data_IF_189640187041
#
_entry.id   IF_189640187041
#
_cell.length_a   1.000
_cell.length_b   1.000
_cell.length_c   1.000
_cell.angle_alpha   90.00
_cell.angle_beta   90.00
_cell.angle_gamma   90.00
#
_symmetry.space_group_name_H-M   'P 1'
#
loop_
_entity.id
_entity.type
_entity.pdbx_description
1 polymer ?
#
# COMPACT_ATOMS: atom_id res chain seq x y z
N UNK A 1 -24.39 7.00 26.84
CA UNK A 1 -25.29 6.78 25.50
C UNK A 1 -23.71 6.17 25.12
N UNK A 2 -24.05 4.31 24.79
CA UNK A 2 -23.42 3.82 23.72
C UNK A 2 -22.64 4.35 23.07
N UNK A 3 -21.31 4.47 22.32
CA UNK A 3 -20.82 5.86 21.70
C UNK A 3 -20.76 4.51 20.42
N UNK A 4 -21.53 4.42 19.58
CA UNK A 4 -21.16 3.62 18.59
C UNK A 4 -19.90 3.65 17.65
N UNK A 5 -18.93 3.04 17.86
CA UNK A 5 -18.05 2.72 17.40
C UNK A 5 -18.57 2.85 15.88
N UNK A 6 -17.82 4.15 14.62
CA UNK A 6 -17.71 4.02 13.63
C UNK A 6 -16.97 3.25 12.87
N UNK A 7 -17.42 2.18 11.64
CA UNK A 7 -16.61 1.57 11.05
C UNK A 7 -15.72 2.17 10.10
N UNK A 8 -14.55 1.98 9.94
CA UNK A 8 -13.65 2.60 9.10
C UNK A 8 -13.89 1.93 7.75
N UNK A 9 -13.55 2.57 6.71
CA UNK A 9 -13.16 2.17 5.35
C UNK A 9 -11.69 1.37 5.66
N UNK A 10 -11.43 0.01 4.66
CA UNK A 10 -10.17 0.04 4.90
C UNK A 10 -9.95 -0.09 3.22
N UNK A 11 -9.33 1.40 2.98
CA UNK A 11 -9.29 1.74 1.80
C UNK A 11 -7.14 1.20 1.03
N UNK A 12 -7.52 0.51 0.11
CA UNK A 12 -6.50 -0.10 -0.98
C UNK A 12 -5.96 0.44 -2.10
N UNK A 13 -4.55 -0.04 -2.12
CA UNK A 13 -3.97 0.63 -3.36
C UNK A 13 -4.36 0.17 -4.63
N UNK A 14 -5.26 0.41 -5.48
CA UNK A 14 -4.61 -0.73 -6.72
C UNK A 14 -4.19 -0.01 -8.16
N UNK A 15 -3.11 -0.38 -8.77
CA UNK A 15 -2.01 0.60 -9.77
C UNK A 15 -2.41 -0.52 -11.03
N UNK A 16 -3.44 -1.17 -11.59
CA UNK A 16 -4.02 -1.87 -12.35
C UNK A 16 -5.67 -2.18 -12.59
N UNK A 17 -5.99 -2.91 -13.11
CA UNK A 17 -7.32 -3.27 -12.98
C UNK A 17 -7.21 -5.17 -12.20
N UNK A 18 -5.91 -5.44 -12.53
CA UNK A 18 -6.09 -6.88 -12.13
C UNK A 18 -5.87 -6.40 -10.43
N UNK A 19 -4.73 -5.05 -9.79
CA UNK A 19 -4.85 -5.49 -8.73
C UNK A 19 -6.31 -4.75 -8.01
N UNK A 20 -7.11 -3.99 -8.78
CA UNK A 20 -8.28 -3.48 -8.13
C UNK A 20 -9.50 -4.66 -7.81
N UNK A 21 -9.34 -5.86 -8.53
CA UNK A 21 -9.83 -6.98 -8.47
C UNK A 21 -9.50 -7.69 -7.25
N UNK A 22 -8.43 -7.65 -7.18
CA UNK A 22 -7.87 -8.60 -6.25
C UNK A 22 -7.95 -7.74 -5.06
N UNK A 23 -8.24 -6.25 -4.97
CA UNK A 23 -7.81 -5.89 -3.49
C UNK A 23 -9.41 -6.24 -2.92
N UNK A 24 -10.32 -6.03 -4.23
CA UNK A 24 -11.91 -6.28 -3.44
C UNK A 24 -12.29 -7.54 -3.21
N UNK A 25 -11.79 -8.72 -3.60
CA UNK A 25 -11.65 -9.53 -3.55
C UNK A 25 -11.31 -10.00 -2.28
N UNK A 26 -10.15 -9.40 -1.65
CA UNK A 26 -9.42 -10.04 -0.08
C UNK A 26 -10.24 -8.65 0.70
N UNK A 27 -11.55 -8.08 0.51
CA UNK A 27 -12.02 -7.29 1.56
C UNK A 27 -12.16 -5.91 1.81
N UNK A 28 -11.49 -5.10 0.94
CA UNK A 28 -10.97 -3.80 0.37
C UNK A 28 -12.93 -3.15 0.52
N UNK A 29 -12.93 -2.46 1.83
CA UNK A 29 -14.33 -1.34 1.25
C UNK A 29 -14.12 -0.21 0.19
N UNK A 30 -12.80 0.00 -0.26
CA UNK A 30 -12.62 1.17 -0.72
C UNK A 30 -11.13 0.80 -1.89
N UNK A 31 -11.14 1.63 -2.75
CA UNK A 31 -9.85 1.11 -3.58
C UNK A 31 -9.10 2.65 -3.92
N UNK A 32 -7.91 3.32 -4.24
CA UNK A 32 -7.49 4.06 -5.05
C UNK A 32 -6.66 3.96 -6.07
N UNK A 33 -6.84 4.69 -7.16
CA UNK A 33 -6.01 4.14 -8.26
C UNK A 33 -5.75 5.74 -9.02
N UNK A 34 -4.81 5.34 -10.08
CA UNK A 34 -4.55 6.96 -10.86
C UNK A 34 -4.75 6.73 -12.42
N UNK A 35 -5.23 7.67 -12.75
CA UNK A 35 -5.59 8.03 -14.22
C UNK A 35 -4.57 8.31 -15.01
N UNK A 36 -4.74 8.58 -16.40
CA UNK A 36 -3.70 8.91 -17.03
C UNK A 36 -2.87 10.01 -16.90
N UNK A 37 -4.05 11.19 -16.04
CA UNK A 37 -4.00 12.34 -16.27
C UNK A 37 -3.64 13.23 -14.65
N UNK A 38 -2.95 14.35 -14.54
CA UNK A 38 -2.94 15.02 -13.30
C UNK A 38 -2.64 13.97 -11.85
N UNK A 39 -1.81 13.12 -12.23
CA UNK A 39 -1.90 12.06 -10.92
C UNK A 39 -0.39 12.43 -10.40
N UNK A 40 0.39 11.67 -8.90
CA UNK A 40 1.61 11.98 -9.10
C UNK A 40 2.34 10.38 -8.94
N UNK A 41 2.02 9.72 -9.83
CA UNK A 41 2.53 8.55 -10.42
C UNK A 41 2.48 8.00 -11.91
N UNK A 42 2.91 9.10 -12.57
CA UNK A 42 3.00 8.31 -13.86
C UNK A 42 3.57 7.25 -14.33
N UNK A 43 4.69 6.85 -13.45
CA UNK A 43 5.16 5.57 -13.77
C UNK A 43 4.62 4.16 -13.01
N UNK A 44 3.44 4.42 -12.51
CA UNK A 44 2.72 3.62 -12.06
C UNK A 44 1.93 2.84 -12.79
N UNK A 45 1.17 1.45 -12.89
CA UNK A 45 0.07 1.46 -14.26
C UNK A 45 -1.10 2.54 -13.62
N UNK A 46 -1.67 3.02 -14.89
CA UNK A 46 -2.68 3.89 -14.20
C UNK A 46 -3.84 3.61 -15.92
N UNK A 47 -5.13 3.88 -15.35
CA UNK A 47 -6.07 2.97 -16.17
C UNK A 47 -6.42 4.29 -17.23
N UNK A 48 -6.90 3.30 -18.23
CA UNK A 48 -7.60 3.84 -19.40
C UNK A 48 -9.14 4.38 -19.09
N UNK A 49 -10.03 4.81 -19.52
CA UNK A 49 -10.91 4.96 -19.26
C UNK A 49 -12.13 3.87 -19.33
N UNK A 50 -11.70 2.92 -20.39
CA UNK A 50 -12.24 1.82 -20.28
C UNK A 50 -12.10 0.65 -19.23
N UNK A 51 -10.83 0.43 -18.88
CA UNK A 51 -10.26 -0.16 -17.03
C UNK A 51 -10.62 0.79 -16.47
N UNK A 52 -10.97 1.83 -16.38
CA UNK A 52 -11.65 2.75 -14.87
C UNK A 52 -12.83 2.05 -14.95
N UNK A 53 -13.80 2.44 -15.99
CA UNK A 53 -15.32 2.23 -16.12
C UNK A 53 -15.38 0.74 -15.81
N UNK A 54 -14.56 -0.73 -16.28
CA UNK A 54 -14.92 -1.86 -15.63
C UNK A 54 -14.80 -2.09 -14.20
N UNK A 55 -13.17 -1.17 -13.88
CA UNK A 55 -13.36 -1.41 -12.55
C UNK A 55 -14.02 -0.63 -11.54
N UNK A 56 -15.19 0.32 -11.65
CA UNK A 56 -15.83 0.95 -11.40
C UNK A 56 -17.20 0.06 -11.15
N UNK A 57 -17.48 -0.53 -12.32
CA UNK A 57 -18.97 -1.57 -12.50
C UNK A 57 -18.17 -3.06 -11.31
N UNK A 58 -17.06 -3.52 -11.51
CA UNK A 58 -16.75 -4.68 -10.78
C UNK A 58 -16.95 -4.24 -9.33
N UNK A 59 -16.40 -3.04 -8.59
CA UNK A 59 -16.09 -2.90 -7.46
C UNK A 59 -17.86 -2.35 -6.98
N UNK A 60 -18.53 -1.65 -7.56
CA UNK A 60 -20.31 -1.56 -6.91
C UNK A 60 -20.99 -2.45 -6.96
N UNK A 61 -20.61 -3.88 -7.91
CA UNK A 61 -21.47 -4.84 -8.11
C UNK A 61 -20.62 -5.57 -6.78
N UNK A 62 -20.10 -5.43 -5.68
CA UNK A 62 -19.59 -5.84 -4.24
C UNK A 62 -19.99 -5.10 -3.34
N UNK A 63 -20.45 -3.60 -3.27
CA UNK A 63 -20.44 -3.00 -2.36
C UNK A 63 -19.28 -1.93 -2.05
N UNK A 64 -18.01 -2.23 -3.09
CA UNK A 64 -17.11 -1.38 -2.95
C UNK A 64 -16.85 -0.18 -3.60
N UNK A 65 -15.84 1.20 -2.93
CA UNK A 65 -16.40 2.61 -3.88
C UNK A 65 -14.70 2.00 -4.16
N UNK A 66 -14.52 3.16 -5.36
CA UNK A 66 -13.47 3.70 -6.16
C UNK A 66 -12.98 5.21 -6.20
N UNK A 67 -11.88 5.71 -5.92
CA UNK A 67 -11.44 6.79 -5.84
C UNK A 67 -10.16 7.04 -6.72
N UNK A 68 -10.30 8.19 -7.97
CA UNK A 68 -9.40 7.97 -8.39
C UNK A 68 -7.88 9.73 -8.40
N UNK A 69 -7.05 9.21 -7.65
CA UNK A 69 -6.02 10.22 -7.40
C UNK A 69 -5.61 11.57 -8.48
N UNK A 70 -5.93 12.84 -8.84
CA UNK A 70 -5.66 14.00 -9.36
C UNK A 70 -4.79 15.02 -8.56
N UNK A 71 -3.69 14.44 -7.59
CA UNK A 71 -3.40 15.16 -6.59
C UNK A 71 -1.59 15.86 -7.04
N UNK A 72 -1.32 16.25 -8.13
CA UNK A 72 -0.43 17.04 -8.53
C UNK A 72 -0.30 18.48 -8.14
N UNK A 73 0.74 19.16 -7.67
CA UNK A 73 0.60 20.54 -8.16
C UNK A 73 0.87 20.91 -9.20
N UNK A 74 -0.10 21.89 -9.49
CA UNK A 74 -0.52 22.46 -10.79
C UNK A 74 0.75 23.81 -10.85
N UNK A 75 0.53 24.04 -12.30
CA UNK A 75 1.59 24.92 -12.88
C UNK A 75 0.74 25.63 -13.91
N UNK A 76 0.99 26.80 -14.54
CA UNK A 76 0.01 27.87 -15.32
C UNK A 76 -0.35 26.11 -16.85
N UNK A 77 -1.25 26.34 -16.54
CA UNK A 77 -1.33 25.43 -18.27
C UNK A 77 -1.21 23.81 -18.25
N UNK A 78 -1.34 23.77 -16.96
CA UNK A 78 -1.23 21.82 -15.96
C UNK A 78 -2.73 21.65 -16.16
N UNK A 79 -3.79 22.42 -16.07
CA UNK A 79 -5.08 22.53 -15.35
C UNK A 79 -6.02 22.07 -17.00
N UNK A 80 -5.53 22.64 -17.62
CA UNK A 80 -5.82 22.93 -19.25
C UNK A 80 -6.48 21.41 -19.19
N UNK A 81 -7.78 21.07 -20.02
CA UNK A 81 -8.73 19.86 -20.02
C UNK A 81 -9.22 18.97 -18.28
N UNK A 82 -9.17 19.92 -17.51
CA UNK A 82 -9.35 19.12 -16.50
C UNK A 82 -10.73 19.08 -15.76
N UNK A 83 -11.83 20.11 -16.48
CA UNK A 83 -12.91 20.39 -16.12
C UNK A 83 -13.46 18.74 -17.06
N UNK A 84 -13.40 18.82 -18.16
CA UNK A 84 -13.95 17.58 -19.17
C UNK A 84 -13.62 16.29 -18.63
N UNK A 85 -11.90 16.28 -18.13
CA UNK A 85 -11.83 15.39 -17.65
C UNK A 85 -12.45 14.82 -16.37
N UNK A 86 -12.90 15.56 -15.53
CA UNK A 86 -13.68 15.52 -14.09
C UNK A 86 -15.24 14.88 -14.68
N UNK A 87 -15.94 15.71 -15.30
CA UNK A 87 -17.03 15.38 -16.06
C UNK A 87 -17.01 14.00 -16.31
N UNK A 88 -16.04 13.85 -17.66
CA UNK A 88 -16.12 12.34 -17.63
C UNK A 88 -16.15 11.31 -16.26
N UNK A 89 -15.36 11.15 -15.58
CA UNK A 89 -15.41 10.80 -14.33
C UNK A 89 -16.54 10.36 -13.24
N UNK A 90 -17.26 11.64 -12.91
CA UNK A 90 -18.17 11.91 -12.71
C UNK A 90 -19.40 10.99 -13.63
N UNK A 91 -19.42 11.27 -14.62
CA UNK A 91 -20.44 10.32 -15.68
C UNK A 91 -20.28 8.91 -15.43
N UNK A 92 -19.58 8.50 -15.34
CA UNK A 92 -18.72 7.09 -15.26
C UNK A 92 -19.33 6.48 -14.01
N UNK A 93 -20.04 7.74 -12.65
CA UNK A 93 -20.20 6.65 -11.76
C UNK A 93 -18.85 6.97 -10.76
N UNK A 94 -17.84 7.78 -10.67
CA UNK A 94 -16.30 7.67 -9.53
C UNK A 94 -17.78 8.01 -8.75
N UNK A 95 -16.64 7.26 -8.07
CA UNK A 95 -17.26 7.99 -6.19
C UNK A 95 -16.38 9.25 -5.58
N UNK A 96 -15.19 9.03 -5.93
CA UNK A 96 -14.64 10.35 -5.48
C UNK A 96 -12.97 10.84 -5.81
N UNK A 97 -12.58 12.05 -5.88
CA UNK A 97 -11.55 12.30 -6.54
C UNK A 97 -10.65 12.86 -5.65
N UNK A 98 -9.38 12.27 -5.40
CA UNK A 98 -8.08 12.51 -4.49
C UNK A 98 -7.41 13.98 -5.10
N UNK A 99 -7.86 14.87 -4.04
CA UNK A 99 -6.85 16.33 -5.10
C UNK A 99 -5.79 16.90 -4.24
N UNK A 100 -5.32 18.03 -4.49
CA UNK A 100 -4.50 18.65 -3.58
C UNK A 100 -4.64 19.91 -4.05
N UNK A 101 -4.49 20.28 -5.16
CA UNK A 101 -3.90 21.83 -5.70
C UNK A 101 -5.87 22.38 -5.62
N UNK A 102 -5.46 23.82 -5.25
CA UNK A 102 -6.98 24.54 -5.70
C UNK A 102 -7.42 24.77 -6.39
N UNK A 103 -6.33 25.36 -7.81
CA UNK A 103 -7.38 25.03 -8.95
C UNK A 103 -8.09 23.89 -9.63
N UNK A 104 -7.61 22.90 -9.45
CA UNK A 104 -8.11 21.59 -9.98
C UNK A 104 -9.45 20.89 -8.90
N UNK A 105 -9.34 21.67 -7.57
CA UNK A 105 -10.36 21.59 -6.48
C UNK A 105 -11.51 22.66 -7.26
N UNK A 106 -11.06 23.80 -7.18
CA UNK A 106 -12.30 24.69 -8.10
C UNK A 106 -12.96 24.49 -9.41
N UNK A 107 -11.89 24.04 -9.89
CA UNK A 107 -12.39 22.94 -11.55
C UNK A 107 -13.53 21.78 -11.37
N UNK A 108 -13.12 21.01 -10.75
CA UNK A 108 -14.07 20.09 -9.95
C UNK A 108 -15.12 19.92 -9.27
N UNK A 109 -15.17 21.28 -8.30
CA UNK A 109 -16.23 21.15 -7.62
C UNK A 109 -17.74 22.43 -8.81
N UNK A 110 -17.29 23.25 -10.06
CA UNK A 110 -17.48 24.04 -10.44
C UNK A 110 -18.09 23.29 -11.88
N UNK A 111 -17.21 22.13 -12.32
CA UNK A 111 -17.42 21.82 -13.67
C UNK A 111 -18.16 20.13 -13.70
N UNK A 112 -17.99 19.37 -12.67
CA UNK A 112 -18.03 17.87 -11.93
C UNK A 112 -19.24 18.01 -10.94
N UNK A 113 -20.22 19.25 -10.84
CA UNK A 113 -21.19 18.96 -9.47
C UNK A 113 -21.50 18.19 -8.61
N UNK A 114 -21.28 17.42 -7.83
CA UNK A 114 -21.86 15.73 -7.06
C UNK A 114 -20.41 15.12 -7.56
N UNK A 115 -19.27 14.99 -8.35
CA UNK A 115 -18.53 14.30 -7.57
C UNK A 115 -17.81 14.70 -6.60
N UNK A 116 -17.59 13.94 -5.33
CA UNK A 116 -17.02 14.00 -3.84
C UNK A 116 -15.27 14.40 -3.94
N UNK A 117 -15.00 14.75 -3.66
CA UNK A 117 -13.83 15.94 -3.34
C UNK A 117 -12.82 15.49 -2.31
N UNK A 118 -11.85 14.28 -2.33
CA UNK A 118 -10.90 14.05 -0.97
C UNK A 118 -9.32 15.00 -0.68
N UNK A 119 -9.38 15.87 -0.17
CA UNK A 119 -7.99 16.47 -0.04
C UNK A 119 -6.80 15.29 0.17
N UNK A 120 -6.59 15.36 -0.98
CA UNK A 120 -4.80 15.09 -0.50
C UNK A 120 -3.98 14.95 0.16
N UNK A 121 -3.05 14.34 0.63
CA UNK A 121 -1.93 14.43 2.22
C UNK A 121 -1.04 15.24 1.31
N UNK A 122 -0.72 15.85 0.08
CA UNK A 122 -0.12 16.71 -0.66
C UNK A 122 -0.71 17.91 -0.48
N UNK A 123 -1.92 18.31 0.74
CA UNK A 123 -2.12 19.45 0.81
C UNK A 123 -1.50 19.88 2.28
N UNK A 124 -0.62 18.61 2.70
CA UNK A 124 -0.22 18.83 4.03
C UNK A 124 -1.20 19.21 5.46
N UNK A 125 -2.42 19.02 5.49
CA UNK A 125 -3.02 19.44 6.50
C UNK A 125 -2.53 18.36 7.69
N UNK A 126 -2.60 19.54 8.84
CA UNK A 126 -1.93 19.02 10.36
C UNK A 126 -3.00 19.71 11.57
N UNK A 127 -3.93 20.56 11.08
CA UNK A 127 -4.57 21.12 11.79
C UNK A 127 -6.40 21.26 11.75
N UNK A 128 -7.36 21.32 12.48
CA UNK A 128 -8.45 21.22 12.20
C UNK A 128 -9.09 22.52 11.34
N UNK A 129 -8.85 23.78 12.09
CA UNK A 129 -8.73 24.78 10.92
C UNK A 129 -8.76 24.79 9.38
N UNK A 130 -7.54 24.19 9.16
CA UNK A 130 -7.36 23.47 7.89
C UNK A 130 -8.55 22.69 7.03
N UNK A 131 -9.07 21.71 8.35
CA UNK A 131 -9.71 20.90 7.45
C UNK A 131 -11.42 21.65 7.15
N UNK A 132 -11.84 22.13 8.35
CA UNK A 132 -12.69 23.41 8.30
C UNK A 132 -12.78 24.49 7.03
N UNK A 133 -11.45 24.61 6.69
CA UNK A 133 -11.37 25.95 5.49
C UNK A 133 -12.04 24.64 4.02
N UNK A 134 -10.98 23.57 4.46
CA UNK A 134 -11.73 22.75 2.71
C UNK A 134 -12.88 21.87 3.08
N UNK A 135 -13.90 21.92 4.43
CA UNK A 135 -15.06 21.72 4.20
C UNK A 135 -15.80 23.14 3.81
N UNK A 136 -16.00 23.70 4.27
CA UNK A 136 -16.54 25.47 3.25
C UNK A 136 -16.23 25.41 1.78
N UNK A 137 -15.13 24.93 1.15
CA UNK A 137 -14.87 24.69 -0.24
C UNK A 137 -15.53 23.30 -0.84
N UNK A 138 -16.44 22.67 0.47
CA UNK A 138 -16.90 21.57 -0.47
C UNK A 138 -16.50 19.99 -0.32
N UNK A 139 -15.16 19.95 0.38
CA UNK A 139 -14.67 18.86 0.53
C UNK A 139 -15.45 17.79 2.01
N UNK A 140 -15.40 16.92 1.26
CA UNK A 140 -16.36 15.79 2.57
C UNK A 140 -14.85 15.26 3.35
N UNK A 141 -13.81 14.82 3.02
CA UNK A 141 -12.86 14.23 3.33
C UNK A 141 -11.56 14.51 3.51
N UNK A 142 -10.44 14.21 4.23
CA UNK A 142 -9.33 15.26 4.48
C UNK A 142 -8.15 13.88 4.62
N UNK A 143 -7.42 13.42 3.85
CA UNK A 143 -6.05 12.37 4.22
C UNK A 143 -5.20 13.64 4.71
N UNK A 144 -4.77 12.99 6.05
CA UNK A 144 -4.33 13.13 7.17
C UNK A 144 -2.54 13.43 6.69
N UNK A 145 -2.13 14.48 6.93
CA UNK A 145 -0.63 14.80 6.70
C UNK A 145 0.10 13.76 7.63
N UNK A 146 1.26 13.03 7.08
CA UNK A 146 1.77 11.99 7.62
C UNK A 146 2.50 12.20 8.75
N UNK A 147 2.81 13.49 9.55
CA UNK A 147 4.21 13.82 10.58
C UNK A 147 2.56 14.02 11.58
N UNK A 148 1.50 14.10 11.45
CA UNK A 148 0.40 13.88 12.91
C UNK A 148 0.65 12.83 13.21
N UNK A 149 0.59 13.15 14.99
CA UNK A 149 0.85 12.39 15.80
C UNK A 149 -0.89 11.97 16.54
N UNK A 150 -0.45 10.62 16.90
CA UNK A 150 -2.22 10.16 17.69
C UNK A 150 -2.92 11.26 18.81
N UNK A 151 -1.89 12.08 19.66
CA UNK A 151 -2.45 13.30 20.31
C UNK A 151 -2.82 14.16 19.85
N UNK A 152 -2.53 14.74 18.72
CA UNK A 152 -2.86 15.58 17.42
C UNK A 152 -4.03 15.46 17.10
N UNK A 153 -4.28 14.14 16.32
CA UNK A 153 -5.18 13.48 15.98
C UNK A 153 -6.80 13.18 16.43
N UNK A 154 -6.40 13.39 17.93
CA UNK A 154 -7.36 13.03 19.19
C UNK A 154 -7.97 14.45 19.16
N UNK A 155 -6.91 15.27 19.38
CA UNK A 155 -7.33 16.58 19.11
C UNK A 155 -8.12 17.72 17.76
N UNK A 156 -7.95 16.90 17.01
CA UNK A 156 -8.39 17.55 15.51
C UNK A 156 -10.02 16.79 15.49
N UNK A 157 -10.12 15.41 16.04
CA UNK A 157 -11.43 14.95 15.76
C UNK A 157 -12.62 15.41 16.83
N UNK A 158 -11.96 15.83 18.05
CA UNK A 158 -12.68 16.56 18.59
C UNK A 158 -13.76 18.03 18.39
N UNK A 159 -12.65 18.54 17.50
CA UNK A 159 -13.15 20.25 17.10
C UNK A 159 -13.86 20.28 15.32
N UNK A 160 -13.86 18.97 14.84
CA UNK A 160 -14.34 18.94 13.34
C UNK A 160 -15.20 17.50 13.37
N UNK A 161 -16.30 17.35 11.96
CA UNK A 161 -16.72 16.30 11.92
C UNK A 161 -16.39 15.85 10.40
N UNK A 162 -15.43 16.23 9.72
CA UNK A 162 -14.60 15.83 8.64
C UNK A 162 -14.20 14.72 8.58
N UNK A 163 -14.55 13.80 6.92
CA UNK A 163 -13.64 12.34 7.39
C UNK A 163 -12.36 12.38 7.32
N UNK A 164 -11.89 11.67 8.28
CA UNK A 164 -10.33 11.71 8.49
C UNK A 164 -9.46 10.32 7.41
N UNK A 165 -8.94 10.72 6.44
CA UNK A 165 -8.48 8.98 6.03
C UNK A 165 -6.74 9.36 6.86
N UNK A 166 -6.55 8.19 6.77
CA UNK A 166 -5.25 8.37 7.55
C UNK A 166 -4.05 7.05 7.09
N UNK A 167 -2.82 7.39 6.74
CA UNK A 167 -1.84 5.99 6.44
C UNK A 167 -2.02 5.19 7.02
N UNK A 168 -2.02 3.99 7.27
CA UNK A 168 -2.04 2.96 8.31
C UNK A 168 -0.85 1.71 7.95
N UNK A 169 -0.51 1.68 6.65
CA UNK A 169 0.91 0.73 5.97
C UNK A 169 1.62 1.20 4.71
N UNK A 170 2.42 0.67 4.63
CA UNK A 170 3.52 0.98 3.23
C UNK A 170 4.45 1.94 3.53
N UNK A 171 5.21 1.81 2.60
CA UNK A 171 6.07 2.99 2.14
C UNK A 171 5.78 4.78 3.13
N UNK A 172 7.08 4.88 3.79
CA UNK A 172 7.00 6.42 4.41
C UNK A 172 7.95 7.70 2.95
N UNK A 173 7.55 8.62 3.01
CA UNK A 173 7.99 9.18 2.33
C UNK A 173 9.18 10.41 3.26
N UNK A 174 10.05 10.33 2.95
CA UNK A 174 11.28 11.35 4.11
C UNK A 174 11.08 12.45 3.64
N UNK A 175 10.13 13.20 2.40
CA UNK A 175 9.71 14.55 2.38
C UNK A 175 8.09 14.85 3.24
N UNK A 176 8.12 15.73 3.70
CA UNK A 176 7.19 16.01 4.41
C UNK A 176 5.46 16.03 3.53
N UNK A 177 4.81 15.26 4.01
CA UNK A 177 3.69 14.70 3.11
C UNK A 177 3.97 14.58 1.80
N UNK A 178 5.00 13.64 1.47
CA UNK A 178 5.42 13.38 -0.16
C UNK A 178 5.61 14.86 -0.75
N UNK A 179 5.89 16.02 -0.74
CA UNK A 179 6.14 17.24 -1.28
C UNK A 179 7.95 17.94 -1.42
N UNK A 180 8.34 16.65 -2.41
CA UNK A 180 9.71 16.46 -2.47
C UNK A 180 10.58 17.38 -3.35
N UNK A 181 11.07 18.09 -2.75
CA UNK A 181 12.26 18.83 -3.30
C UNK A 181 13.73 18.13 -3.76
N UNK A 182 14.38 17.55 -3.08
CA UNK A 182 15.41 16.33 -3.32
C UNK A 182 15.34 16.02 -4.53
N UNK A 183 13.85 15.21 -4.90
CA UNK A 183 14.36 14.23 -6.01
C UNK A 183 14.02 15.80 -7.73
N UNK A 184 13.77 16.19 -7.18
CA UNK A 184 13.72 17.71 -8.24
C UNK A 184 14.77 18.03 -8.58
N UNK A 185 15.86 18.35 -7.11
CA UNK A 185 17.28 18.47 -7.77
C UNK A 185 18.19 17.62 -8.34
N UNK A 186 17.98 16.27 -7.81
CA UNK A 186 18.89 15.46 -7.71
C UNK A 186 19.03 14.71 -9.04
N UNK A 187 17.51 14.79 -9.98
CA UNK A 187 17.38 13.84 -10.82
C UNK A 187 16.30 15.08 -12.36
N UNK A 188 16.42 16.26 -11.96
CA UNK A 188 16.28 17.21 -13.03
C UNK A 188 14.32 16.29 -13.31
N UNK A 189 13.84 15.91 -12.59
CA UNK A 189 12.27 15.46 -12.83
C UNK A 189 11.63 15.87 -11.65
N UNK A 190 10.31 16.53 -12.10
CA UNK A 190 9.62 16.89 -11.15
C UNK A 190 8.64 16.30 -10.14
N UNK A 191 9.21 15.72 -9.01
CA UNK A 191 8.17 15.06 -7.63
C UNK A 191 7.10 15.43 -7.75
N UNK A 192 6.90 16.72 -7.97
CA UNK A 192 5.26 17.15 -7.33
C UNK A 192 4.36 17.40 -8.34
N UNK A 193 5.09 16.47 -9.76
CA UNK A 193 4.04 16.29 -10.46
C UNK A 193 4.67 14.91 -11.33
N UNK A 194 4.60 14.34 -10.73
CA UNK A 194 4.53 12.81 -11.04
C UNK A 194 6.01 11.82 -11.10
N UNK A 195 7.36 13.05 -11.47
CA UNK A 195 8.33 12.71 -11.37
C UNK A 195 9.02 12.09 -10.78
N UNK A 196 8.88 11.80 -9.26
CA UNK A 196 9.69 11.28 -8.01
C UNK A 196 10.71 9.63 -8.84
N UNK A 197 11.48 9.98 -8.24
CA UNK A 197 13.21 9.12 -9.16
C UNK A 197 13.44 8.05 -8.28
N UNK A 198 12.77 8.40 -6.45
CA UNK A 198 13.13 7.68 -5.61
C UNK A 198 14.19 7.88 -5.14
N UNK A 199 15.29 9.00 -4.75
CA UNK A 199 16.19 9.72 -4.78
C UNK A 199 16.90 9.33 -3.09
N UNK A 200 15.86 9.56 -2.67
CA UNK A 200 15.76 8.99 -1.37
C UNK A 200 16.30 7.67 -0.84
N UNK A 201 15.92 6.20 -1.80
CA UNK A 201 16.75 5.54 -2.32
C UNK A 201 17.91 5.10 -2.38
N UNK A 202 18.51 6.47 -2.72
CA UNK A 202 19.96 5.91 -3.75
C UNK A 202 20.90 5.88 -2.40
N UNK A 203 22.12 5.62 -2.83
CA UNK A 203 23.10 4.85 -1.86
C UNK A 203 24.05 6.05 -1.92
N UNK A 204 24.50 7.36 -0.85
CA UNK A 204 24.91 8.13 -1.01
C UNK A 204 26.43 8.69 0.25
N UNK A 205 27.38 9.27 -0.44
CA UNK A 205 28.70 8.96 0.30
C UNK A 205 28.75 10.23 1.01
N UNK A 206 29.48 10.53 2.51
CA UNK A 206 29.01 11.38 3.57
C UNK A 206 29.96 12.33 3.36
N UNK A 207 30.44 13.48 3.36
CA UNK A 207 31.65 13.90 3.27
C UNK A 207 31.31 15.00 4.03
N UNK A 208 32.71 15.14 4.88
CA UNK A 208 32.97 16.25 6.09
C UNK A 208 33.31 17.82 5.15
N UNK A 209 32.52 19.01 5.18
CA UNK A 209 32.58 20.06 4.15
C UNK A 209 32.56 21.03 5.58
N UNK A 210 33.26 21.82 5.89
CA UNK A 210 33.59 23.05 6.24
C UNK A 210 33.09 23.88 5.74
N UNK A 211 33.30 24.20 4.15
CA UNK A 211 33.40 24.99 3.00
C UNK A 211 33.06 24.21 1.55
N UNK A 212 32.47 24.72 0.75
CA UNK A 212 32.12 24.56 -0.67
C UNK A 212 32.86 23.69 -1.72
N UNK A 213 34.28 23.29 -1.21
CA UNK A 213 35.42 23.17 -2.86
C UNK A 213 36.52 22.05 -1.88
N UNK A 214 36.28 21.75 -0.87
CA UNK A 214 36.62 20.11 -0.50
C UNK A 214 36.40 19.02 -0.06
N UNK A 215 35.62 18.26 -1.13
CA UNK A 215 35.80 16.82 -1.00
C UNK A 215 36.28 15.86 -0.07
N UNK A 216 36.29 16.08 1.13
CA UNK A 216 36.77 15.34 2.04
C UNK A 216 35.81 14.01 2.86
N UNK A 217 35.75 13.02 2.12
CA UNK A 217 34.98 11.58 2.94
C UNK A 217 35.73 11.69 4.32
N UNK A 218 34.07 11.90 5.04
CA UNK A 218 34.45 10.84 6.82
C UNK A 218 35.58 10.37 6.44
N UNK A 219 37.00 11.04 7.71
CA UNK A 219 38.25 9.86 7.68
C UNK A 219 37.63 9.35 9.16
N UNK A 220 36.89 7.33 8.23
CA UNK A 220 36.68 6.27 8.68
C UNK A 220 36.29 5.62 7.58
N UNK A 221 36.55 4.41 8.02
CA UNK A 221 35.43 3.39 7.71
C UNK A 221 34.03 3.49 7.69
N UNK A 222 33.07 4.05 7.01
CA UNK A 222 31.91 4.43 6.51
C UNK A 222 31.35 2.30 6.21
N UNK A 223 31.46 1.66 7.53
CA UNK A 223 30.72 0.64 7.34
C UNK A 223 30.01 0.14 5.74
N UNK A 224 29.38 0.70 5.35
CA UNK A 224 28.12 0.97 4.13
C UNK A 224 27.57 1.99 3.78
N UNK A 225 27.31 2.53 2.53
CA UNK A 225 26.90 3.36 1.64
C UNK A 225 25.31 4.10 2.69
N UNK A 226 25.21 4.70 2.69
CA UNK A 226 24.08 5.88 3.06
C UNK A 226 22.78 5.30 2.58
N UNK A 227 21.56 5.37 3.10
CA UNK A 227 20.06 5.73 2.17
C UNK A 227 19.22 6.84 3.17
N UNK A 228 18.52 7.49 2.47
CA UNK A 228 18.00 8.56 3.71
C UNK A 228 15.90 7.65 3.75
N UNK A 229 16.11 6.34 3.33
CA UNK A 229 14.78 5.84 3.46
C UNK A 229 14.47 5.79 4.45
N UNK A 230 13.08 5.80 4.58
CA UNK A 230 12.48 4.99 5.86
C UNK A 230 11.94 3.67 5.90
N UNK A 231 12.22 2.82 6.78
CA UNK A 231 11.22 2.01 6.98
C UNK A 231 9.70 2.53 6.89
N UNK A 232 8.98 0.82 6.63
CA UNK A 232 7.37 0.94 5.96
C UNK A 232 6.66 1.28 6.85
N UNK A 233 5.77 1.87 7.20
CA UNK A 233 4.62 2.11 8.54
C UNK A 233 4.10 1.13 8.31
N UNK A 234 3.60 0.59 9.56
CA UNK A 234 2.53 -0.47 9.82
C UNK A 234 1.66 -0.23 11.50
N UNK A 235 0.31 -0.20 11.13
CA UNK A 235 -0.51 0.49 12.43
C UNK A 235 -1.09 -0.97 12.81
N UNK A 236 -1.18 -2.20 12.12
CA UNK A 236 -2.14 -3.27 12.41
C UNK A 236 -2.09 -3.38 14.40
N UNK A 237 -0.92 -3.14 15.05
CA UNK A 237 -1.02 -3.39 16.24
C UNK A 237 -2.19 -2.30 17.18
N UNK A 238 -2.52 -1.23 16.39
CA UNK A 238 -3.05 0.05 16.85
C UNK A 238 -4.60 0.29 15.57
N UNK A 239 -5.02 -0.45 15.38
CA UNK A 239 -6.45 -0.68 15.03
C UNK A 239 -7.32 -0.08 16.10
N UNK A 240 -7.91 -0.23 17.14
CA UNK A 240 -8.40 -0.11 18.39
C UNK A 240 -7.98 1.67 18.52
N UNK A 241 -6.50 1.95 18.53
CA UNK A 241 -6.74 3.53 18.86
C UNK A 241 -6.62 4.08 17.64
N UNK A 242 -6.74 4.07 16.50
CA UNK A 242 -7.20 4.36 15.15
C UNK A 242 -8.05 4.48 15.17
N UNK A 243 -9.34 3.32 15.16
CA UNK A 243 -11.31 3.30 15.50
C UNK A 243 -11.60 4.70 16.65
N UNK A 244 -10.26 4.86 17.70
CA UNK A 244 -11.30 5.13 18.83
C UNK A 244 -11.36 6.97 19.02
N UNK A 245 -10.16 6.88 18.02
CA UNK A 245 -9.13 8.80 17.42
C UNK A 245 -10.51 9.32 16.31
N UNK A 246 -11.59 8.12 15.72
CA UNK A 246 -12.62 8.41 15.16
C UNK A 246 -12.00 8.90 13.19
N UNK A 247 -10.65 7.93 12.84
CA UNK A 247 -10.38 7.43 11.88
C UNK A 247 -11.52 7.00 11.01
N UNK A 248 -11.65 7.32 9.91
CA UNK A 248 -12.63 7.49 8.61
C UNK A 248 -12.08 6.05 7.90
N UNK A 249 -11.50 6.27 7.26
CA UNK A 249 -10.61 5.61 6.27
C UNK A 249 -8.80 4.57 6.51
N UNK A 250 -8.90 3.93 6.91
CA UNK A 250 -7.47 3.54 6.88
C UNK A 250 -7.05 2.98 5.31
N UNK A 251 -5.58 4.15 5.25
CA UNK A 251 -5.30 3.91 4.12
C UNK A 251 -4.04 3.42 3.83
N UNK A 252 -3.94 2.28 2.67
CA UNK A 252 -2.53 1.68 2.66
C UNK A 252 -2.36 2.05 1.41
N UNK A 253 -0.17 2.17 1.66
CA UNK A 253 0.20 2.79 0.89
C UNK A 253 0.89 1.97 -0.13
N UNK A 254 0.41 1.48 -1.49
CA UNK A 254 1.22 0.50 -2.31
C UNK A 254 0.79 0.53 -4.27
N UNK A 255 0.17 1.22 -4.72
CA UNK A 255 -0.20 1.20 -6.00
C UNK A 255 0.66 1.06 -6.77
N UNK A 256 2.27 0.89 -6.62
CA UNK A 256 3.28 0.14 -7.30
C UNK A 256 3.61 -1.22 -6.52
N UNK A 257 3.03 -1.88 -5.91
CA UNK A 257 3.84 -3.10 -5.06
C UNK A 257 2.41 -3.90 -5.79
N UNK A 258 2.73 -5.30 -5.57
CA UNK A 258 2.31 -6.34 -6.41
C UNK A 258 1.42 -6.92 -5.71
N UNK A 259 0.21 -7.97 -6.50
CA UNK A 259 -1.09 -8.47 -6.23
C UNK A 259 -0.57 -8.97 -4.79
N UNK A 260 0.36 -9.99 -4.18
CA UNK A 260 0.68 -10.43 -2.99
C UNK A 260 0.54 -9.25 -1.84
N UNK A 261 1.31 -7.94 -2.39
CA UNK A 261 1.15 -7.02 -1.16
C UNK A 261 -0.06 -6.80 -0.97
N UNK A 262 -0.87 -6.68 -1.96
CA UNK A 262 -2.06 -5.71 -2.03
C UNK A 262 -3.30 -7.29 -1.25
N UNK A 263 -3.55 -8.14 -1.73
CA UNK A 263 -4.27 -8.58 -1.44
C UNK A 263 -3.66 -9.66 0.01
N UNK A 264 -2.62 -9.61 0.44
CA UNK A 264 -1.66 -10.36 2.00
C UNK A 264 -2.77 -8.45 2.85
N UNK A 265 -2.06 -7.24 2.68
CA UNK A 265 -2.45 -6.07 3.56
C UNK A 265 -3.85 -5.81 3.78
N UNK A 266 -4.54 -5.87 2.51
CA UNK A 266 -5.83 -5.57 2.73
C UNK A 266 -6.68 -6.65 3.42
N UNK A 267 -6.44 -7.88 3.07
CA UNK A 267 -6.89 -9.19 3.87
C UNK A 267 -6.32 -8.73 5.73
N UNK A 268 -5.05 -8.84 5.78
CA UNK A 268 -4.93 -8.10 7.07
C UNK A 268 -5.27 -7.46 7.66
N UNK A 269 -5.81 -6.03 7.38
CA UNK A 269 -6.38 -4.52 8.01
C UNK A 269 -7.59 -4.78 7.72
N UNK A 270 -8.89 -5.71 6.58
CA UNK A 270 -10.23 -6.09 7.11
C UNK A 270 -10.69 -6.86 8.06
N UNK A 271 -9.76 -8.29 7.84
CA UNK A 271 -9.64 -8.75 9.64
C UNK A 271 -9.85 -8.17 10.81
N UNK A 272 -8.62 -7.60 10.64
CA UNK A 272 -8.41 -6.33 11.85
C UNK A 272 -9.43 -5.38 12.43
N UNK A 273 -10.15 -4.87 11.46
CA UNK A 273 -11.33 -3.72 11.50
C UNK A 273 -12.74 -5.12 12.19
N UNK A 274 -12.71 -5.78 11.10
CA UNK A 274 -14.09 -6.68 11.57
C UNK A 274 -13.73 -7.10 12.92
N UNK A 275 -12.61 -7.54 13.40
CA UNK A 275 -12.37 -8.40 14.52
C UNK A 275 -12.80 -7.11 15.58
N UNK A 276 -11.80 -6.10 15.70
CA UNK A 276 -12.14 -5.12 16.71
C UNK A 276 -13.68 -4.59 16.84
N UNK A 277 -14.23 -4.47 15.75
CA UNK A 277 -15.99 -3.83 15.61
C UNK A 277 -16.59 -5.19 16.04
N UNK A 278 -15.93 -6.07 16.07
CA UNK A 278 -16.93 -7.21 16.71
C UNK A 278 -16.64 -7.31 18.63
N UNK A 279 -15.48 -7.43 18.66
CA UNK A 279 -14.97 -7.00 20.16
C UNK A 279 -13.24 -6.69 20.35
N UNK A 280 -12.84 -5.74 21.63
CA UNK A 280 -11.30 -5.94 21.15
C UNK A 280 -10.71 -7.36 21.99
N UNK A 281 -11.81 -8.13 22.50
CA UNK A 281 -11.26 -9.79 22.52
C UNK A 281 -10.72 -10.27 21.23
N UNK A 282 -11.84 -10.23 20.72
CA UNK A 282 -11.58 -10.57 18.85
C UNK A 282 -10.01 -10.44 18.63
N UNK A 283 -10.15 -9.18 18.69
CA UNK A 283 -9.02 -8.70 17.56
C UNK A 283 -7.86 -8.89 17.94
N UNK A 284 -7.70 -8.82 19.71
CA UNK A 284 -6.68 -9.17 20.48
C UNK A 284 -5.90 -11.06 20.09
N UNK A 285 -7.36 -11.36 19.95
CA UNK A 285 -7.07 -13.05 19.56
C UNK A 285 -6.24 -13.25 18.35
N UNK A 286 -6.32 -12.48 17.29
CA UNK A 286 -6.03 -13.19 15.88
C UNK A 286 -4.47 -12.05 15.86
N UNK A 287 -4.43 -10.89 17.04
CA UNK A 287 -3.42 -9.53 16.34
C UNK A 287 -2.12 -10.24 16.02
N UNK A 288 -1.69 -11.29 16.61
CA UNK A 288 -0.08 -11.81 16.66
C UNK A 288 -0.01 -12.34 15.21
N UNK A 289 -0.94 -13.25 14.92
CA UNK A 289 -1.56 -13.91 13.24
C UNK A 289 -1.28 -13.14 12.08
N UNK A 290 -1.80 -11.84 12.59
CA UNK A 290 -2.02 -10.83 10.92
C UNK A 290 -0.57 -10.40 11.01
N UNK A 291 0.08 -9.76 12.08
CA UNK A 291 1.12 -9.30 12.31
C UNK A 291 2.72 -10.24 11.79
N UNK A 292 2.66 -11.85 11.52
CA UNK A 292 3.18 -12.59 11.26
C UNK A 292 2.34 -12.97 9.66
N UNK A 293 1.13 -12.54 9.13
CA UNK A 293 1.14 -12.38 8.17
C UNK A 293 1.84 -11.29 7.10
N UNK A 294 1.79 -10.11 7.75
CA UNK A 294 2.41 -9.20 7.50
C UNK A 294 4.06 -9.34 7.06
N UNK A 295 4.39 -9.75 8.16
CA UNK A 295 6.00 -10.40 7.70
C UNK A 295 6.08 -11.21 6.31
N UNK A 296 5.33 -11.77 5.62
CA UNK A 296 5.27 -12.87 4.50
C UNK A 296 5.53 -11.91 3.34
N UNK A 297 4.81 -10.39 3.48
CA UNK A 297 4.86 -9.73 2.37
C UNK A 297 5.93 -8.53 2.57
N UNK A 298 5.98 -8.42 3.97
CA UNK A 298 6.82 -6.89 4.43
C UNK A 298 8.82 -6.86 3.08
N UNK A 299 8.56 -5.81 3.05
CA UNK A 299 9.92 -5.73 2.09
C UNK A 299 11.20 -4.82 2.72
N UNK A 300 10.92 -4.45 4.30
CA UNK A 300 11.15 -3.44 4.90
C UNK A 300 11.19 -4.32 6.26
N UNK A 301 11.23 -3.06 7.14
CA UNK A 301 11.09 -3.39 8.41
C UNK A 301 9.96 -2.14 8.27
N UNK A 302 9.11 -2.49 10.10
CA UNK A 302 8.18 -1.90 10.11
C UNK A 302 7.66 -0.97 11.47
N UNK A 303 7.46 0.08 11.59
CA UNK A 303 7.50 1.29 12.68
C UNK A 303 6.28 1.64 12.56
N UNK A 304 5.42 2.56 13.57
CA UNK A 304 4.23 3.50 13.70
C UNK A 304 4.69 5.19 12.61
N UNK A 305 5.53 5.22 12.69
CA UNK A 305 6.13 6.05 11.85
C UNK A 305 5.63 7.38 12.81
N UNK A 306 5.00 8.50 12.97
CA UNK A 306 5.01 9.45 13.66
C UNK A 306 3.50 9.54 14.25
N UNK A 307 2.86 8.27 14.93
CA UNK A 307 1.74 8.25 15.78
C UNK A 307 2.37 8.15 16.72
N UNK A 308 2.99 8.08 17.33
CA UNK A 308 4.09 7.64 19.06
C UNK A 308 4.69 8.39 19.58
N UNK A 309 5.59 9.63 18.24
CA UNK A 309 6.70 10.01 18.21
C UNK A 309 7.22 10.02 17.15
N UNK A 310 8.37 11.34 16.85
CA UNK A 310 9.22 11.77 16.34
C UNK A 310 10.11 10.63 15.70
N UNK A 311 10.29 9.69 15.21
CA UNK A 311 10.72 8.80 14.00
C UNK A 311 12.23 9.40 14.26
N UNK A 312 13.13 8.08 14.36
CA UNK A 312 14.87 8.89 14.65
C UNK A 312 15.64 7.74 13.72
N UNK A 313 16.82 7.52 13.85
CA UNK A 313 17.67 6.72 13.04
C UNK A 313 17.63 5.37 13.16
N UNK A 314 16.51 4.87 14.15
CA UNK A 314 15.99 3.60 14.34
C UNK A 314 14.68 2.94 13.13
N UNK A 315 14.21 4.39 12.69
CA UNK A 315 12.82 4.32 11.48
C UNK A 315 13.33 4.01 10.34
N UNK A 316 14.71 4.67 10.14
CA UNK A 316 15.70 5.09 8.73
C UNK A 316 16.17 3.41 8.45
N UNK A 317 16.01 3.09 7.01
CA UNK A 317 16.79 2.25 6.41
C UNK A 317 18.44 2.05 6.61
N UNK A 318 19.32 2.33 7.75
CA UNK A 318 20.75 1.79 7.87
C UNK A 318 21.31 0.66 8.44
N UNK A 319 22.18 0.35 7.63
CA UNK A 319 22.65 -0.80 7.97
C UNK A 319 21.95 -1.87 6.73
N UNK A 320 22.77 -3.29 7.68
CA UNK A 320 21.90 -4.23 7.32
C UNK A 320 20.33 -4.40 8.03
N UNK A 321 20.02 -5.71 7.13
CA UNK A 321 17.95 -5.29 7.06
C UNK A 321 18.29 -6.06 8.58
N UNK A 322 17.44 -6.12 9.57
CA UNK A 322 16.83 -6.77 10.84
C UNK A 322 16.18 -7.36 10.19
N UNK A 323 15.36 -7.97 10.04
CA UNK A 323 14.51 -8.88 9.24
C UNK A 323 14.12 -9.16 7.64
N UNK A 324 14.43 -10.26 7.15
CA UNK A 324 14.16 -11.03 5.74
C UNK A 324 12.96 -11.72 5.64
N UNK A 325 12.09 -11.08 4.54
CA UNK A 325 10.85 -11.62 3.98
C UNK A 325 11.44 -13.24 3.98
N UNK A 326 10.76 -14.09 4.67
CA UNK A 326 10.66 -15.94 4.23
C UNK A 326 9.78 -15.95 3.01
N UNK A 327 9.04 -15.38 2.39
CA UNK A 327 8.09 -15.57 1.32
C UNK A 327 8.07 -15.38 -0.28
N UNK A 328 8.05 -16.45 -1.09
CA UNK A 328 8.80 -15.65 -2.27
C UNK A 328 7.34 -16.03 -2.93
N UNK A 329 6.14 -15.11 -3.53
CA UNK A 329 5.51 -14.99 -4.70
C UNK A 329 5.23 -15.71 -5.91
N UNK A 330 5.02 -17.43 -6.13
CA UNK A 330 4.74 -17.83 -7.11
C UNK A 330 3.60 -18.51 -7.77
N UNK A 331 2.84 -17.90 -7.17
CA UNK A 331 1.35 -18.15 -8.17
C UNK A 331 -0.17 -17.81 -7.73
N UNK A 332 -1.15 -17.79 -8.72
CA UNK A 332 -2.47 -17.63 -8.15
C UNK A 332 -3.17 -18.67 -8.68
N UNK A 333 -4.48 -19.44 -7.99
CA UNK A 333 -5.31 -20.56 -8.48
C UNK A 333 -6.23 -19.65 -9.77
N UNK A 334 -6.24 -20.04 -10.71
CA UNK A 334 -7.57 -19.95 -11.96
C UNK A 334 -8.63 -20.73 -11.50
N UNK A 335 -8.63 -22.03 -11.69
CA UNK A 335 -9.58 -22.85 -11.52
C UNK A 335 -9.09 -24.35 -10.66
N UNK A 336 -9.69 -24.76 -9.78
CA UNK A 336 -9.99 -25.94 -9.56
C UNK A 336 -10.83 -27.20 -9.79
N UNK A 337 -10.64 -28.07 -10.15
CA UNK A 337 -11.48 -29.47 -10.25
C UNK A 337 -11.98 -30.43 -8.81
N UNK A 338 -12.99 -30.69 -8.65
CA UNK A 338 -13.35 -31.34 -7.20
C UNK A 338 -13.14 -32.98 -7.72
N UNK A 339 -13.11 -33.30 -8.75
CA UNK A 339 -13.40 -34.72 -9.49
C UNK A 339 -11.81 -35.41 -9.08
N UNK A 340 -10.64 -34.45 -9.85
CA UNK A 340 -9.60 -35.25 -9.98
C UNK A 340 -8.55 -34.39 -8.81
N UNK A 341 -9.10 -33.44 -7.93
CA UNK A 341 -8.03 -32.86 -7.04
C UNK A 341 -7.23 -31.97 -7.66
N UNK A 342 -7.36 -31.25 -8.59
CA UNK A 342 -6.14 -30.77 -9.52
C UNK A 342 -6.65 -29.56 -9.49
N UNK A 343 -5.93 -28.39 -9.37
CA UNK A 343 -5.17 -26.78 -9.51
C UNK A 343 -4.93 -26.41 -10.95
N UNK A 344 -5.74 -25.75 -11.29
CA UNK A 344 -4.55 -25.08 -12.32
C UNK A 344 -4.19 -23.46 -11.49
N UNK A 345 -3.04 -23.57 -11.79
CA UNK A 345 -2.56 -22.30 -11.30
C UNK A 345 -1.48 -21.23 -12.35
N UNK A 346 -1.72 -20.14 -12.25
CA UNK A 346 -1.23 -19.25 -12.76
C UNK A 346 0.27 -18.68 -12.43
N UNK A 347 1.25 -19.16 -13.32
CA UNK A 347 2.57 -18.90 -12.37
C UNK A 347 2.79 -17.52 -12.50
N UNK A 348 3.95 -17.14 -11.39
CA UNK A 348 4.06 -15.86 -11.12
C UNK A 348 5.66 -15.65 -11.15
N UNK A 349 6.21 -16.99 -10.23
CA UNK A 349 7.85 -16.95 -10.38
C UNK A 349 8.08 -18.48 -10.21
N UNK A 350 9.58 -18.90 -10.15
CA UNK A 350 10.01 -20.30 -10.48
C UNK A 350 9.04 -20.97 -9.31
N UNK A 351 8.69 -22.16 -9.98
CA UNK A 351 8.13 -23.63 -8.80
C UNK A 351 8.91 -25.00 -9.11
N UNK A 352 9.06 -25.49 -8.64
CA UNK A 352 9.38 -26.71 -8.74
C UNK A 352 8.78 -28.01 -7.83
N UNK A 353 8.95 -29.44 -8.50
CA UNK A 353 8.14 -30.21 -8.15
C UNK A 353 9.42 -30.73 -6.54
N UNK A 354 8.31 -30.81 -5.49
CA UNK A 354 8.70 -31.20 -4.26
C UNK A 354 8.66 -29.76 -3.18
N UNK A 355 8.50 -28.77 -4.15
CA UNK A 355 8.46 -27.21 -3.49
C UNK A 355 7.08 -27.21 -2.47
N UNK A 356 8.13 -26.45 -0.91
CA UNK A 356 6.68 -26.39 -0.11
C UNK A 356 6.24 -24.77 -0.12
N UNK A 357 5.20 -24.61 -0.15
CA UNK A 357 4.01 -23.95 -0.63
C UNK A 357 2.81 -23.63 0.10
N UNK A 358 2.35 -22.33 0.18
CA UNK A 358 0.93 -21.92 1.26
C UNK A 358 0.35 -21.25 0.38
N UNK A 359 -0.98 -21.77 0.20
CA UNK A 359 -2.14 -21.71 -0.54
C UNK A 359 -2.83 -20.49 0.33
N UNK A 360 -3.19 -19.13 0.51
CA UNK A 360 -3.87 -18.33 0.75
C UNK A 360 -4.64 -17.19 0.59
N UNK A 361 -6.10 -17.56 0.75
CA UNK A 361 -7.02 -16.29 0.52
C UNK A 361 -7.64 -15.35 1.23
N UNK A 362 -9.06 -15.16 0.85
CA UNK A 362 -9.70 -14.14 1.37
C UNK A 362 -10.15 -14.60 3.15
N UNK A 363 -10.42 -13.82 3.64
CA UNK A 363 -10.96 -14.16 4.70
C UNK A 363 -9.96 -15.37 5.83
N UNK A 364 -8.81 -15.11 5.65
CA UNK A 364 -7.77 -15.91 6.71
C UNK A 364 -7.40 -17.56 6.22
N UNK A 365 -8.41 -17.63 4.62
CA UNK A 365 -7.70 -19.36 4.39
C UNK A 365 -6.63 -19.37 4.15
N UNK A 366 -5.85 -20.55 5.02
CA UNK A 366 -4.63 -20.63 4.38
C UNK A 366 -4.52 -22.50 4.66
N UNK A 367 -3.81 -23.07 3.27
CA UNK A 367 -3.43 -24.44 3.55
C UNK A 367 -2.44 -24.24 2.48
N UNK A 368 -1.36 -25.14 3.92
CA UNK A 368 -0.02 -25.59 3.18
C UNK A 368 0.26 -27.04 2.57
N UNK A 369 1.07 -27.37 1.52
CA UNK A 369 1.31 -28.55 1.04
C UNK A 369 2.75 -28.49 -0.01
N UNK A 370 3.66 -29.62 -0.22
CA UNK A 370 4.52 -29.93 -0.90
C UNK A 370 3.46 -30.05 -2.41
N UNK A 371 4.11 -29.36 -3.82
CA UNK A 371 3.85 -29.23 -4.87
C UNK A 371 4.00 -31.07 -5.18
N UNK A 372 3.05 -31.86 -5.92
CA UNK A 372 3.26 -32.75 -6.48
C UNK A 372 2.76 -32.94 -7.65
N UNK A 373 3.07 -33.55 -9.00
CA UNK A 373 2.15 -33.89 -10.18
C UNK A 373 2.14 -32.73 -10.66
N UNK A 374 3.33 -31.43 -11.22
CA UNK A 374 3.49 -30.43 -11.30
C UNK A 374 3.01 -30.85 -13.12
N UNK A 375 2.45 -30.32 -14.09
CA UNK A 375 2.53 -30.62 -15.22
C UNK A 375 2.05 -28.81 -15.75
N UNK A 376 2.59 -28.55 -17.49
CA UNK A 376 3.21 -27.79 -18.15
C UNK A 376 1.59 -27.82 -18.90
N UNK A 377 1.22 -26.11 -19.23
CA UNK A 377 0.32 -25.95 -20.32
C UNK A 377 -0.48 -27.20 -21.38
N UNK A 378 0.59 -27.53 -21.65
CA UNK A 378 0.17 -29.37 -22.62
C UNK A 378 0.10 -30.62 -22.10
N UNK A 379 0.22 -30.62 -20.31
CA UNK A 379 -0.57 -31.95 -20.15
C UNK A 379 1.39 -32.67 -19.98
N UNK A 380 2.20 -32.66 -20.38
CA UNK A 380 3.64 -32.99 -19.74
C UNK A 380 3.90 -32.51 -18.34
N UNK A 381 4.75 -33.93 -17.57
CA UNK A 381 4.80 -33.69 -16.50
C UNK A 381 6.36 -32.81 -16.49
N UNK A 382 6.99 -32.15 -15.60
CA UNK A 382 7.75 -30.93 -15.78
C UNK A 382 8.24 -30.69 -14.46
N UNK A 383 9.43 -30.59 -13.97
CA UNK A 383 9.76 -31.05 -12.41
C UNK A 383 10.58 -29.17 -12.06
N UNK A 384 10.45 -28.69 -13.15
CA UNK A 384 10.29 -26.86 -13.09
C UNK A 384 9.52 -26.41 -13.64
N UNK A 385 9.07 -25.70 -13.35
CA UNK A 385 8.26 -24.35 -14.36
C UNK A 385 8.83 -23.06 -14.30
N UNK A 386 9.64 -22.81 -15.63
CA UNK A 386 10.73 -21.43 -15.75
C UNK A 386 9.98 -20.44 -15.90
N UNK A 387 8.74 -20.46 -16.66
CA UNK A 387 8.35 -19.41 -17.54
C UNK A 387 7.32 -18.68 -16.53
N UNK A 388 7.04 -17.29 -16.33
CA UNK A 388 6.03 -16.57 -15.43
C UNK A 388 5.11 -16.84 -16.81
N UNK A 389 3.80 -16.31 -16.01
CA UNK A 389 2.66 -16.42 -16.52
C UNK A 389 1.66 -17.75 -17.15
N UNK A 390 2.48 -18.82 -17.33
CA UNK A 390 2.32 -20.11 -18.14
C UNK A 390 1.18 -20.62 -17.13
N UNK A 391 0.19 -21.26 -17.68
CA UNK A 391 -0.98 -22.03 -16.87
C UNK A 391 -0.35 -23.44 -16.70
N UNK A 392 -0.53 -23.99 -15.33
CA UNK A 392 0.15 -25.24 -14.65
C UNK A 392 -0.83 -26.15 -14.09
N UNK A 393 -1.16 -26.92 -14.18
CA UNK A 393 -1.29 -27.69 -13.06
C UNK A 393 -0.73 -28.44 -12.01
N UNK A 394 -1.54 -28.74 -10.74
CA UNK A 394 -0.91 -29.52 -9.79
C UNK A 394 -1.87 -30.41 -8.91
N UNK A 395 -1.54 -31.54 -8.41
CA UNK A 395 -2.25 -32.41 -7.85
C UNK A 395 -2.80 -32.14 -6.48
N UNK A 396 -3.32 -31.62 -5.41
CA UNK A 396 -3.52 -31.35 -3.89
C UNK A 396 -4.45 -31.85 -3.37
N UNK A 397 -3.68 -32.27 -1.68
CA UNK A 397 -4.83 -33.08 -0.95
C UNK A 397 -6.24 -32.38 -0.07
N UNK A 398 -6.23 -31.10 -0.25
CA UNK A 398 -7.48 -30.29 0.28
C UNK A 398 -7.89 -29.27 -0.93
N UNK A 399 -9.26 -28.75 -1.08
CA UNK A 399 -9.70 -27.92 -2.08
C UNK A 399 -9.13 -26.82 -2.12
N UNK A 400 -9.00 -25.68 -3.09
CA UNK A 400 -8.61 -24.24 -3.26
C UNK A 400 -9.97 -23.62 -3.93
N UNK A 401 -9.67 -22.14 -3.83
CA UNK A 401 -10.64 -21.06 -4.45
C UNK A 401 -9.97 -20.84 -5.76
N UNK A 402 -10.45 -20.32 -6.82
CA UNK A 402 -10.32 -19.64 -7.88
C UNK A 402 -9.81 -18.49 -6.82
N UNK A 403 -8.69 -16.94 -7.27
CA UNK A 403 -8.31 -16.27 -6.76
C UNK A 403 -7.50 -16.33 -5.55
N UNK A 404 -7.27 -17.66 -5.18
CA UNK A 404 -6.36 -18.29 -4.13
C UNK A 404 -4.90 -17.42 -4.30
N UNK A 405 -3.83 -17.15 -3.91
CA UNK A 405 -2.80 -17.24 -3.79
C UNK A 405 -1.88 -18.17 -3.31
N UNK A 406 -0.46 -17.82 -4.19
CA UNK A 406 0.30 -19.01 -3.47
C UNK A 406 1.68 -18.14 -3.54
N UNK A 407 2.16 -18.43 -2.24
CA UNK A 407 3.60 -18.33 -1.93
C UNK A 407 4.63 -19.56 -2.02
N UNK A 408 6.08 -20.00 -1.99
CA UNK A 408 6.58 -20.96 -1.61
C UNK A 408 7.45 -20.29 -0.26
N UNK A 409 7.18 -21.26 0.90
CA UNK A 409 7.85 -21.11 2.18
C UNK A 409 9.73 -21.40 1.89
N UNK A 410 10.70 -19.98 1.88
CA UNK A 410 11.88 -20.50 1.90
C UNK A 410 12.44 -20.27 3.40
N UNK A 411 13.80 -21.20 3.38
CA UNK A 411 14.42 -21.15 5.22
C UNK A 411 15.07 -19.23 4.94
N UNK A 412 14.55 -18.80 5.50
CA UNK A 412 15.01 -17.26 5.65
C UNK A 412 15.83 -17.40 6.39
N UNK A 413 17.10 -16.33 6.11
CA UNK A 413 17.88 -15.65 7.13
C UNK A 413 17.87 -14.87 7.44
N UNK A 414 18.02 -14.39 8.95
CA UNK A 414 17.59 -13.48 10.10
C UNK A 414 18.88 -13.03 10.12
N UNK A 415 19.18 -11.48 10.50
CA UNK A 415 20.27 -11.37 11.27
C UNK A 415 20.14 -10.94 12.35
N UNK A 416 21.28 -11.20 13.39
CA UNK A 416 20.84 -10.92 15.03
C UNK A 416 22.19 -10.20 14.97
N UNK A 417 21.91 -9.45 15.39
CA UNK A 417 22.59 -7.73 16.06
C UNK A 417 23.36 -7.73 16.68
N UNK A 418 24.57 -7.79 17.28
CA UNK A 418 25.39 -7.99 19.01
C UNK A 418 25.27 -6.58 19.53
N UNK A 419 25.23 -6.22 20.83
CA UNK A 419 25.68 -4.67 21.73
C UNK A 419 26.88 -4.21 20.48
N UNK A 420 27.13 -5.20 20.53
CA UNK A 420 28.41 -4.19 19.86
C UNK A 420 28.69 -3.80 18.21
N UNK A 421 27.16 -3.50 17.69
CA UNK A 421 26.96 -3.11 16.28
C UNK A 421 27.01 -4.16 15.18
N UNK A 422 27.95 -5.44 15.35
CA UNK A 422 28.49 -6.71 14.58
C UNK A 422 26.76 -7.29 14.67
N UNK A 423 26.95 -7.88 13.46
CA UNK A 423 25.31 -8.81 13.22
C UNK A 423 25.83 -10.17 12.40
N UNK A 424 25.41 -11.07 12.47
CA UNK A 424 25.12 -12.39 11.96
C UNK A 424 24.08 -12.92 11.77
N UNK A 425 24.10 -13.64 10.54
CA UNK A 425 23.06 -14.07 9.00
C UNK A 425 23.27 -15.25 10.01
N UNK A 426 21.86 -15.88 10.65
CA UNK A 426 21.34 -16.90 11.24
C UNK A 426 20.65 -17.53 9.77
N UNK A 427 20.38 -19.09 9.48
CA UNK A 427 19.10 -19.58 9.20
C UNK A 427 17.90 -19.42 10.25
N UNK A 428 16.97 -19.00 9.70
CA UNK A 428 16.03 -18.85 10.88
C UNK A 428 15.13 -20.64 11.63
#
# INVERSE_FOLDING_TARGET
MTNMKKRPEVLSPAGTLEKLKVAIDYGADAVFVGGQAYGLRSRAGNFSMEELQEGIDYAHARDAKVYVAANMVTHEGNEIGAGEWFRQLRDMGLDAVIVSDPALIVICSTEAPGLEIHLSTQASSTNYETFEFWKEMGLTRVVLAREVNMAELSEIRKRTDVEIEAFVHGAMCISYSGRCVLSNHMSHRDANRGGCSQSCRWKYDLYDMPFGSERRSLKGEIPEEYSMSSVDMCMINHIPDLIENGVDSLKIEGRMKSIHYVSTVTNCYKAAVDAYMESPEKFHAIKEELIDELWKVAQRELATGFYYGTPTENEQLFGARRKIPQYKFVGEVVAFDDDTMTATIRQRNVIHEGDRIEFYGPGFRHFETIVTDLHDEDGNKIDRAPNPMALLTISLPQAVKPGDMIRACKEGLVNLYKKDGSSQTVRA
#
